data_IF_210912433681
#
_entry.id   IF_210912433681
#
_cell.length_a   1.000
_cell.length_b   1.000
_cell.length_c   1.000
_cell.angle_alpha   90.00
_cell.angle_beta   90.00
_cell.angle_gamma   90.00
#
_symmetry.space_group_name_H-M   'P 1'
#
loop_
_entity.id
_entity.type
_entity.pdbx_description
1 polymer ?
#
# COMPACT_ATOMS: atom_id res chain seq x y z
N UNK A 1 2.17 6.72 9.91
CA UNK A 1 1.01 7.72 9.96
C UNK A 1 0.82 9.08 9.33
N UNK A 2 0.38 9.88 9.02
CA UNK A 2 0.12 10.80 7.86
C UNK A 2 -0.66 12.01 7.64
N UNK A 3 -0.78 13.05 8.07
CA UNK A 3 -1.77 14.14 7.83
C UNK A 3 -2.11 14.36 6.74
N UNK A 4 -3.09 13.94 5.86
CA UNK A 4 -3.75 14.06 4.80
C UNK A 4 -5.20 14.66 4.78
N UNK A 5 -5.01 15.93 4.24
CA UNK A 5 -6.43 16.96 4.56
C UNK A 5 -7.11 17.11 5.76
N UNK A 6 -5.84 17.33 6.86
CA UNK A 6 -6.23 17.44 8.09
C UNK A 6 -7.00 16.32 8.83
N UNK A 7 -6.83 14.88 8.27
CA UNK A 7 -7.19 13.42 8.99
C UNK A 7 -5.77 12.66 9.44
N UNK A 8 -5.95 12.44 9.86
CA UNK A 8 -4.85 11.35 10.15
C UNK A 8 -4.74 10.15 9.61
N UNK A 9 -4.19 9.50 8.74
CA UNK A 9 -4.17 8.56 7.85
C UNK A 9 -3.02 7.71 8.13
N UNK A 10 -3.53 6.12 8.31
CA UNK A 10 -1.81 5.23 7.40
C UNK A 10 -1.73 5.26 6.13
N UNK A 11 -0.43 5.25 5.82
CA UNK A 11 0.33 5.62 4.99
C UNK A 11 1.17 3.85 4.36
N UNK A 12 1.24 3.62 3.33
CA UNK A 12 2.57 2.91 3.55
C UNK A 12 3.57 3.40 2.29
N UNK A 13 4.38 3.14 2.12
CA UNK A 13 5.61 3.95 1.17
C UNK A 13 5.02 5.17 0.25
N UNK A 14 4.51 6.41 1.13
CA UNK A 14 4.21 7.36 1.15
C UNK A 14 2.69 7.39 0.64
N UNK A 15 1.75 6.31 0.25
CA UNK A 15 0.18 6.31 -0.34
C UNK A 15 -0.41 6.06 1.06
N UNK A 16 -1.32 6.54 0.88
CA UNK A 16 -2.74 6.25 1.90
C UNK A 16 -3.80 5.93 0.87
N UNK A 17 -4.07 4.57 1.69
CA UNK A 17 -4.99 3.99 0.28
C UNK A 17 -6.48 4.60 0.29
N UNK A 18 -7.07 4.86 -0.95
CA UNK A 18 -8.56 5.27 -1.03
C UNK A 18 -8.74 4.27 -1.83
N UNK A 19 -10.51 3.81 -1.94
CA UNK A 19 -11.27 3.35 -2.67
C UNK A 19 -11.18 3.52 -3.87
N UNK A 20 -11.25 2.87 -4.80
CA UNK A 20 -11.41 3.04 -6.50
C UNK A 20 -13.06 3.25 -6.79
N UNK A 21 -13.34 3.95 -7.87
CA UNK A 21 -14.69 4.03 -8.19
C UNK A 21 -15.20 3.34 -8.74
N UNK A 22 -14.32 2.09 -8.97
CA UNK A 22 -14.62 0.64 -9.20
C UNK A 22 -13.96 -0.31 -8.57
N UNK A 23 -14.35 -1.66 -8.68
CA UNK A 23 -13.64 -2.17 -7.83
C UNK A 23 -12.60 -3.36 -8.90
N UNK A 24 -11.63 -3.14 -8.45
CA UNK A 24 -10.31 -3.17 -8.60
C UNK A 24 -10.50 -4.65 -10.09
N UNK A 25 -11.31 -5.88 -9.36
CA UNK A 25 -11.19 -7.28 -10.10
C UNK A 25 -11.99 -6.77 -11.57
N UNK A 26 -13.03 -5.89 -10.84
CA UNK A 26 -14.04 -5.49 -12.50
C UNK A 26 -13.40 -4.59 -13.10
N UNK A 27 -12.40 -3.67 -12.47
CA UNK A 27 -12.11 -2.82 -13.45
C UNK A 27 -10.83 -3.62 -14.40
N UNK A 28 -10.13 -5.04 -13.72
CA UNK A 28 -9.00 -5.33 -14.61
C UNK A 28 -9.99 -6.13 -15.21
N UNK A 29 -10.74 -6.58 -15.29
CA UNK A 29 -11.73 -7.69 -15.76
C UNK A 29 -12.14 -6.99 -16.99
N UNK A 30 -12.44 -5.85 -16.86
CA UNK A 30 -13.14 -4.91 -17.77
C UNK A 30 -12.60 -4.18 -18.68
N UNK A 31 -11.60 -3.73 -18.41
CA UNK A 31 -10.12 -3.05 -19.18
C UNK A 31 -10.49 -1.48 -18.81
N UNK A 32 -11.66 -1.00 -17.22
CA UNK A 32 -11.99 0.20 -16.91
C UNK A 32 -10.66 0.66 -16.79
N UNK A 33 -10.33 1.93 -17.64
CA UNK A 33 -8.97 2.85 -17.65
C UNK A 33 -9.36 4.17 -16.19
N UNK A 34 -8.59 4.40 -15.67
CA UNK A 34 -8.78 5.53 -14.58
C UNK A 34 -9.03 4.61 -12.80
N UNK A 35 -8.76 3.84 -12.68
CA UNK A 35 -9.60 3.02 -11.54
C UNK A 35 -7.76 3.04 -11.10
N UNK A 36 -7.23 2.17 -11.27
CA UNK A 36 -5.48 2.04 -10.98
C UNK A 36 -4.38 1.66 -12.06
N UNK A 37 -3.60 1.95 -11.62
CA UNK A 37 -1.98 1.37 -12.71
C UNK A 37 -1.18 0.43 -11.93
N UNK A 38 -1.10 -0.49 -12.54
CA UNK A 38 -0.16 -1.61 -12.24
C UNK A 38 0.90 -1.21 -11.36
N UNK A 39 1.43 -1.82 -11.31
CA UNK A 39 2.79 -1.21 -10.40
C UNK A 39 2.92 -0.25 -9.78
N UNK A 40 1.95 0.79 -9.40
CA UNK A 40 1.92 2.23 -8.45
C UNK A 40 2.43 2.23 -7.46
N UNK A 41 2.27 1.24 -6.58
CA UNK A 41 2.83 1.06 -4.87
C UNK A 41 4.40 1.24 -5.42
N UNK A 42 4.95 1.80 -5.01
CA UNK A 42 6.58 2.08 -4.79
C UNK A 42 7.26 0.74 -3.94
N UNK A 43 8.00 -0.22 -4.34
CA UNK A 43 8.61 -1.52 -3.65
C UNK A 43 9.75 -0.62 -2.42
N UNK A 44 10.04 0.60 -2.50
CA UNK A 44 10.92 1.14 -1.37
C UNK A 44 9.89 2.87 -1.15
N UNK A 45 10.21 3.18 0.22
CA UNK A 45 9.81 4.09 0.81
C UNK A 45 10.62 5.08 0.01
N UNK A 46 10.09 6.54 -0.68
CA UNK A 46 11.47 7.63 -0.88
C UNK A 46 12.50 7.71 0.32
N UNK A 47 13.48 8.09 -0.35
CA UNK A 47 13.80 8.78 0.97
C UNK A 47 13.55 10.46 1.47
N UNK A 48 13.55 10.74 2.61
CA UNK A 48 12.92 12.28 3.16
C UNK A 48 11.61 12.12 2.96
N UNK A 49 10.56 11.34 2.69
CA UNK A 49 9.05 10.67 2.40
C UNK A 49 9.14 11.24 4.12
N UNK A 50 8.90 12.50 4.65
CA UNK A 50 8.66 12.65 6.10
C UNK A 50 7.09 12.26 5.76
N UNK A 51 6.33 12.34 7.25
CA UNK A 51 4.57 12.22 7.64
C UNK A 51 3.72 13.59 6.33
N UNK A 52 4.36 14.63 6.02
CA UNK A 52 3.51 15.41 5.55
C UNK A 52 3.79 15.36 3.63
N UNK A 53 4.51 14.07 3.34
CA UNK A 53 4.41 13.85 1.56
C UNK A 53 3.27 12.68 1.35
N UNK A 54 2.82 12.26 2.37
CA UNK A 54 1.95 11.11 1.73
C UNK A 54 0.16 11.61 0.84
N UNK A 55 0.63 10.51 -0.38
CA UNK A 55 -0.17 11.23 -1.01
C UNK A 55 -1.85 9.95 -1.08
N UNK A 56 -3.30 10.43 -1.32
CA UNK A 56 -4.04 9.47 -1.55
C UNK A 56 -4.00 8.62 -2.64
N UNK A 57 -4.10 7.76 -2.75
CA UNK A 57 -4.22 6.68 -4.10
C UNK A 57 -4.56 5.39 -3.91
N UNK A 58 -5.07 4.56 -4.80
CA UNK A 58 -5.70 3.39 -5.26
C UNK A 58 -4.14 2.26 -5.21
N UNK A 59 -3.00 1.84 -4.74
CA UNK A 59 -1.73 1.82 -4.99
C UNK A 59 -1.99 0.49 -5.10
N UNK A 60 -1.32 -0.09 -6.09
CA UNK A 60 -1.13 -1.39 -6.73
C UNK A 60 0.07 -2.06 -7.03
N UNK A 61 0.21 -3.10 -6.41
CA UNK A 61 1.38 -3.95 -6.34
C UNK A 61 1.28 -5.18 -7.33
N UNK A 62 1.60 -5.04 -8.42
CA UNK A 62 2.27 -6.29 -9.24
C UNK A 62 2.83 -7.42 -9.04
N UNK A 63 1.99 -8.73 -8.76
CA UNK A 63 3.00 -10.04 -8.98
C UNK A 63 3.11 -10.54 -9.66
N UNK A 64 3.80 -11.75 -10.32
CA UNK A 64 3.44 -12.43 -11.05
C UNK A 64 2.76 -13.79 -10.80
N UNK A 65 2.38 -14.39 -11.65
CA UNK A 65 1.42 -15.36 -11.07
C UNK A 65 2.89 -16.72 -11.04
N UNK A 66 1.97 -17.03 -9.81
CA UNK A 66 2.90 -18.43 -9.37
C UNK A 66 4.40 -17.75 -8.56
N UNK A 67 4.59 -16.40 -8.69
CA UNK A 67 5.95 -16.19 -7.89
C UNK A 67 5.91 -16.06 -6.65
N UNK A 68 7.25 -16.40 -5.97
CA UNK A 68 7.21 -16.15 -4.54
C UNK A 68 7.57 -14.62 -4.27
N UNK A 69 6.87 -14.08 -3.42
CA UNK A 69 6.62 -13.00 -2.85
C UNK A 69 7.51 -12.73 -1.52
N UNK A 70 8.14 -11.73 -1.29
CA UNK A 70 8.65 -11.53 0.02
C UNK A 70 8.63 -10.31 0.46
N UNK A 71 7.66 -10.16 1.33
CA UNK A 71 7.24 -8.90 1.83
C UNK A 71 8.01 -8.26 3.44
N UNK A 72 8.66 -7.50 3.18
CA UNK A 72 8.94 -6.74 4.14
C UNK A 72 8.57 -5.41 5.01
N UNK A 73 8.10 -5.74 6.39
CA UNK A 73 7.13 -4.91 6.87
C UNK A 73 8.10 -3.98 7.88
N UNK A 74 8.46 -2.58 7.52
CA UNK A 74 9.29 -1.59 8.29
C UNK A 74 8.63 -0.78 8.69
N UNK A 75 8.40 -0.51 9.93
CA UNK A 75 8.11 0.41 10.75
C UNK A 75 9.24 1.83 11.04
N UNK A 76 9.09 3.04 10.38
CA UNK A 76 9.78 3.86 10.32
C UNK A 76 9.41 4.77 11.51
N UNK A 77 7.84 5.07 11.78
CA UNK A 77 7.71 5.82 13.18
C UNK A 77 8.58 6.47 14.30
N UNK A 78 8.95 6.91 14.55
CA UNK A 78 9.70 7.46 15.71
C UNK A 78 8.85 6.85 17.43
N UNK A 79 7.87 7.09 17.36
CA UNK A 79 6.95 6.60 18.51
C UNK A 79 7.33 5.31 18.62
N UNK A 80 7.67 4.79 19.29
CA UNK A 80 8.39 3.15 19.81
C UNK A 80 6.78 2.46 20.43
N UNK A 81 5.79 3.05 20.87
CA UNK A 81 4.86 2.40 20.80
C UNK A 81 3.48 2.17 19.71
N UNK A 82 3.69 2.31 19.12
CA UNK A 82 3.09 2.20 17.56
C UNK A 82 3.34 0.67 17.13
N UNK A 83 2.55 0.07 17.28
CA UNK A 83 2.15 -1.45 16.90
C UNK A 83 1.15 -1.87 15.76
N UNK A 84 1.76 -2.18 14.61
CA UNK A 84 0.74 -2.41 13.27
C UNK A 84 0.47 -3.95 13.11
N UNK A 85 -0.66 -3.62 12.81
CA UNK A 85 -1.24 -5.37 12.52
C UNK A 85 -1.53 -5.67 10.56
N UNK A 86 -0.88 -6.85 10.22
CA UNK A 86 -0.67 -7.14 8.71
C UNK A 86 -2.04 -8.15 8.37
N UNK A 87 -2.69 -8.50 7.90
CA UNK A 87 -3.77 -8.87 6.91
C UNK A 87 -3.25 -9.00 4.96
N UNK A 88 -3.61 -10.61 4.50
CA UNK A 88 -3.11 -10.45 3.43
C UNK A 88 -4.99 -11.25 3.21
N UNK A 89 -5.62 -10.53 2.41
CA UNK A 89 -6.95 -11.61 1.88
C UNK A 89 -6.41 -12.47 0.96
N UNK A 90 -7.09 -13.65 1.16
CA UNK A 90 -7.60 -14.80 0.22
C UNK A 90 -5.73 -15.34 -0.04
N UNK A 91 -4.82 -15.17 0.97
CA UNK A 91 -3.98 -15.97 0.88
C UNK A 91 -3.64 -16.44 2.30
N UNK A 92 -2.33 -17.26 2.27
CA UNK A 92 -1.63 -17.65 3.38
C UNK A 92 -0.04 -17.19 3.18
N UNK A 93 0.53 -16.87 4.30
CA UNK A 93 1.64 -16.18 4.30
C UNK A 93 2.68 -17.28 5.25
N UNK A 94 4.04 -17.25 5.07
CA UNK A 94 5.09 -17.85 6.57
C UNK A 94 5.86 -16.77 6.69
N UNK A 95 5.91 -16.37 8.19
CA UNK A 95 6.95 -15.45 8.66
C UNK A 95 8.22 -16.02 8.54
N UNK A 96 9.44 -15.64 7.79
CA UNK A 96 10.28 -15.83 7.75
C UNK A 96 11.75 -14.92 8.67
N UNK A 97 11.28 -14.12 9.06
CA UNK A 97 12.57 -13.25 9.66
C UNK A 97 11.59 -12.34 10.76
#
# INVERSE_FOLDING_TARGET
>A
RAMINKKLRYAVNGLSYVQGSTPLKLADYFNIGGVFTLGSMPDKPKPGANRAAAQLATPVLSVDHRAFMEIVFQNTEEDKNIVNSWHLDGYSFFVVG
#
